data_IF_862201100969
#
_entry.id   IF_862201100969
#
_cell.length_a   1.000
_cell.length_b   1.000
_cell.length_c   1.000
_cell.angle_alpha   90.00
_cell.angle_beta   90.00
_cell.angle_gamma   90.00
#
_symmetry.space_group_name_H-M   'P 1'
#
loop_
_entity.id
_entity.type
_entity.pdbx_description
1 polymer ?
#
# COMPACT_ATOMS: atom_id res chain seq x y z
N UNK A 1 -2.15 -63.51 -37.22
CA UNK A 1 -2.07 -63.15 -35.83
C UNK A 1 -1.71 -61.73 -35.88
N UNK A 2 -2.57 -60.78 -35.19
CA UNK A 2 -1.58 -59.31 -34.73
C UNK A 2 -1.77 -59.46 -33.55
N UNK A 3 -0.31 -59.25 -32.97
CA UNK A 3 -0.47 -58.44 -31.88
C UNK A 3 -0.60 -57.84 -31.21
N UNK A 4 -1.39 -57.46 -30.42
CA UNK A 4 -2.10 -56.66 -29.80
C UNK A 4 -1.25 -56.26 -28.55
N UNK A 5 -0.63 -54.34 -28.82
CA UNK A 5 0.20 -53.99 -27.86
C UNK A 5 -0.73 -53.17 -26.96
N UNK A 6 -0.46 -53.95 -25.63
CA UNK A 6 -1.35 -53.48 -24.53
C UNK A 6 -0.62 -52.15 -24.34
N UNK A 7 -1.95 -50.71 -24.20
CA UNK A 7 -1.48 -49.71 -23.86
C UNK A 7 -1.67 -49.76 -21.97
N UNK A 8 -0.49 -50.22 -21.21
CA UNK A 8 -0.21 -49.85 -20.04
C UNK A 8 -0.75 -48.38 -20.03
N UNK A 9 -2.40 -48.00 -19.23
CA UNK A 9 -2.42 -46.77 -18.49
C UNK A 9 -1.98 -47.02 -16.82
N UNK A 10 -0.79 -46.04 -17.26
CA UNK A 10 -0.09 -45.69 -15.83
C UNK A 10 -1.49 -45.39 -15.45
N UNK A 11 -0.79 -45.37 -13.95
CA UNK A 11 -1.48 -44.96 -13.02
C UNK A 11 -1.49 -43.95 -12.56
N UNK A 12 -2.11 -43.11 -12.91
CA UNK A 12 -2.09 -41.74 -12.32
C UNK A 12 -1.73 -41.51 -10.70
N UNK A 13 -0.13 -41.15 -10.89
CA UNK A 13 0.49 -40.71 -9.07
C UNK A 13 -1.07 -39.65 -8.74
N UNK A 14 -1.40 -40.11 -7.30
CA UNK A 14 -2.17 -39.32 -6.74
C UNK A 14 -1.42 -37.90 -6.64
N UNK A 15 -2.13 -36.86 -7.35
CA UNK A 15 -1.64 -35.42 -7.79
C UNK A 15 -1.07 -35.27 -5.76
N UNK A 16 -0.30 -34.50 -5.64
CA UNK A 16 0.64 -34.06 -4.89
C UNK A 16 -0.45 -32.90 -4.17
N UNK A 17 -0.28 -32.87 -2.57
CA UNK A 17 -1.53 -31.83 -1.89
C UNK A 17 -1.04 -30.57 -2.38
N UNK A 18 -0.31 -30.44 -2.96
CA UNK A 18 0.15 -28.94 -3.77
C UNK A 18 -0.08 -28.92 -4.80
N UNK A 19 -0.71 -29.82 -5.74
CA UNK A 19 -1.00 -29.61 -7.00
C UNK A 19 -2.62 -29.79 -6.67
N UNK A 20 -3.27 -30.20 -5.89
CA UNK A 20 -4.91 -30.15 -5.71
C UNK A 20 -4.92 -28.80 -5.31
N UNK A 21 -4.33 -28.07 -4.23
CA UNK A 21 -4.35 -26.97 -3.58
C UNK A 21 -3.98 -25.63 -4.87
N UNK A 22 -2.88 -25.69 -5.54
CA UNK A 22 -2.35 -24.55 -6.22
C UNK A 22 -2.33 -24.60 -7.85
N UNK A 23 -3.08 -26.13 -8.41
CA UNK A 23 -2.92 -26.23 -9.84
C UNK A 23 -1.33 -25.80 -10.21
N UNK A 24 -0.79 -26.37 -10.35
CA UNK A 24 0.39 -25.92 -10.62
C UNK A 24 0.99 -26.30 -11.82
N UNK A 25 0.54 -27.29 -12.13
CA UNK A 25 0.64 -28.01 -13.92
C UNK A 25 -0.35 -27.44 -14.47
N UNK A 26 -1.41 -27.01 -14.39
CA UNK A 26 -2.52 -25.75 -14.84
C UNK A 26 -1.82 -24.74 -15.01
N UNK A 27 -1.13 -23.76 -14.22
CA UNK A 27 -0.61 -22.58 -14.52
C UNK A 27 0.78 -22.75 -14.87
N UNK A 28 1.28 -23.68 -15.11
CA UNK A 28 2.63 -24.30 -15.96
C UNK A 28 3.49 -23.46 -14.99
N UNK A 29 3.50 -23.55 -13.74
CA UNK A 29 4.68 -23.55 -12.46
C UNK A 29 5.03 -24.84 -12.20
N UNK A 30 5.94 -24.86 -11.39
CA UNK A 30 6.65 -25.73 -10.43
C UNK A 30 6.97 -25.19 -8.95
N UNK A 31 6.98 -25.97 -8.16
CA UNK A 31 7.15 -25.71 -6.71
C UNK A 31 7.99 -24.69 -6.18
N UNK A 32 9.56 -25.09 -6.88
CA UNK A 32 10.54 -24.22 -6.91
C UNK A 32 10.41 -23.01 -7.33
N UNK A 33 9.63 -22.51 -8.24
CA UNK A 33 9.60 -21.25 -9.04
C UNK A 33 8.65 -20.73 -8.31
N UNK A 34 7.64 -20.93 -7.61
CA UNK A 34 6.66 -20.19 -6.60
C UNK A 34 7.51 -20.19 -5.31
N UNK A 35 8.49 -20.55 -4.80
CA UNK A 35 9.31 -20.39 -4.25
C UNK A 35 10.44 -19.13 -3.94
N UNK A 36 10.34 -19.33 -5.44
CA UNK A 36 11.95 -17.91 -5.80
C UNK A 36 10.92 -17.36 -6.04
N UNK A 37 9.95 -17.03 -6.48
CA UNK A 37 8.95 -15.99 -6.62
C UNK A 37 8.52 -14.93 -5.38
N UNK A 38 7.99 -16.12 -4.10
CA UNK A 38 7.76 -15.64 -3.02
C UNK A 38 8.99 -14.79 -2.34
N UNK A 39 10.20 -15.64 -2.44
CA UNK A 39 10.95 -14.95 -1.60
C UNK A 39 11.56 -13.78 -2.14
N UNK A 40 11.23 -13.51 -3.88
CA UNK A 40 11.45 -11.93 -4.24
C UNK A 40 10.27 -11.07 -3.86
N UNK A 41 9.34 -11.74 -4.24
CA UNK A 41 8.23 -10.98 -3.53
C UNK A 41 8.50 -10.43 -2.20
N UNK A 42 8.95 -11.06 -1.59
CA UNK A 42 9.03 -11.15 -0.34
C UNK A 42 10.51 -9.84 0.30
N UNK A 43 11.03 -9.76 -0.35
CA UNK A 43 12.25 -8.62 -0.34
C UNK A 43 12.07 -7.36 -0.88
N UNK A 44 11.39 -7.62 -1.93
CA UNK A 44 10.71 -5.97 -2.80
C UNK A 44 9.84 -5.75 -1.89
N UNK A 45 9.43 -6.14 -1.05
CA UNK A 45 8.08 -5.13 0.31
C UNK A 45 9.00 -5.53 1.70
N UNK A 46 9.64 -6.62 2.03
CA UNK A 46 10.12 -6.43 3.29
C UNK A 46 10.32 -5.17 4.31
N UNK A 47 10.74 -4.03 3.41
CA UNK A 47 10.54 -2.55 4.17
C UNK A 47 9.55 -1.84 4.67
N UNK A 48 8.47 -2.67 4.42
CA UNK A 48 7.44 -2.28 5.26
C UNK A 48 7.32 -2.77 6.97
N UNK A 49 8.19 -3.74 6.96
CA UNK A 49 8.52 -4.28 8.28
C UNK A 49 9.09 -3.08 9.20
N UNK A 50 9.71 -2.33 8.58
CA UNK A 50 10.36 -1.14 9.45
C UNK A 50 9.42 -0.12 9.05
N UNK A 51 9.35 0.30 8.30
CA UNK A 51 8.52 1.76 7.46
C UNK A 51 6.90 2.11 8.26
N UNK A 52 6.33 1.07 8.04
CA UNK A 52 4.87 1.42 9.08
C UNK A 52 5.43 1.45 10.59
N UNK A 53 5.88 0.73 11.23
CA UNK A 53 6.09 0.80 12.35
C UNK A 53 6.58 2.37 12.88
N UNK A 54 7.52 3.34 12.03
CA UNK A 54 8.05 4.65 12.07
C UNK A 54 6.71 5.40 11.72
N UNK A 55 6.04 5.04 10.54
CA UNK A 55 4.81 5.97 10.06
C UNK A 55 3.47 6.12 11.49
N UNK A 56 3.24 5.00 11.94
CA UNK A 56 2.22 4.55 13.20
C UNK A 56 2.79 5.14 14.36
N UNK A 57 3.88 5.25 14.71
CA UNK A 57 4.78 5.71 15.50
C UNK A 57 4.88 7.25 15.53
N UNK A 58 4.45 8.13 14.68
CA UNK A 58 4.15 9.27 14.66
C UNK A 58 2.58 9.90 14.97
N UNK A 59 1.61 8.89 15.28
CA UNK A 59 0.48 8.77 15.67
C UNK A 59 0.28 8.59 16.87
N UNK A 60 1.52 7.85 17.80
CA UNK A 60 1.68 7.86 19.04
C UNK A 60 1.44 6.20 19.31
N UNK A 61 1.47 5.32 18.14
CA UNK A 61 1.37 3.83 18.66
C UNK A 61 2.58 3.19 19.00
N UNK A 62 2.56 2.48 19.88
CA UNK A 62 3.86 1.39 20.46
C UNK A 62 4.03 0.59 19.10
N UNK A 63 6.01 1.25 18.29
CA UNK A 63 6.54 0.34 17.69
C UNK A 63 6.57 -0.87 17.93
N UNK A 64 6.61 -1.31 18.86
CA UNK A 64 7.28 -2.95 19.10
C UNK A 64 5.81 -4.08 18.81
N UNK A 65 4.76 -3.34 19.52
CA UNK A 65 3.37 -3.67 18.76
C UNK A 65 3.08 -3.26 17.54
N UNK A 66 3.35 -2.27 16.89
CA UNK A 66 2.88 -2.43 15.37
C UNK A 66 3.73 -3.21 14.42
N UNK A 67 4.96 -3.31 14.46
CA UNK A 67 5.95 -4.26 14.01
C UNK A 67 5.04 -5.43 13.78
N UNK A 68 4.61 -6.00 15.37
CA UNK A 68 4.56 -7.30 15.59
C UNK A 68 2.61 -7.81 14.08
N UNK A 69 2.05 -6.28 14.68
CA UNK A 69 0.62 -6.50 14.07
C UNK A 69 1.09 -6.07 12.20
N UNK A 70 1.88 -5.53 12.04
CA UNK A 70 2.20 -5.36 10.76
C UNK A 70 2.62 -7.07 10.21
N UNK A 71 3.52 -7.79 10.96
CA UNK A 71 4.15 -8.88 10.61
C UNK A 71 3.05 -10.03 10.24
N UNK A 72 2.08 -9.91 11.23
CA UNK A 72 1.17 -11.14 11.54
C UNK A 72 -0.41 -10.64 10.52
N UNK A 73 -0.44 -9.34 10.21
CA UNK A 73 -1.22 -8.57 9.21
C UNK A 73 -1.09 -9.09 7.99
N UNK A 74 0.12 -8.95 7.22
CA UNK A 74 1.09 -9.48 6.20
C UNK A 74 0.80 -10.89 6.43
N UNK A 75 1.25 -11.33 6.86
CA UNK A 75 1.44 -12.76 6.93
C UNK A 75 -0.03 -13.76 6.50
N UNK A 76 -1.02 -13.46 7.60
CA UNK A 76 -2.43 -14.05 7.27
C UNK A 76 -3.25 -13.48 5.99
N UNK A 77 -3.04 -12.35 6.20
CA UNK A 77 -3.88 -11.64 4.83
C UNK A 77 -2.93 -12.14 3.29
N UNK A 78 -1.63 -12.33 3.33
CA UNK A 78 -1.37 -13.07 1.99
C UNK A 78 -1.54 -14.36 1.66
N UNK A 79 -1.67 -14.87 3.43
CA UNK A 79 -2.20 -16.31 3.39
C UNK A 79 -3.39 -16.78 3.01
N UNK A 80 -4.52 -15.74 3.14
CA UNK A 80 -5.87 -15.90 2.87
C UNK A 80 -6.17 -15.95 1.09
N UNK A 81 -5.07 -14.88 0.60
CA UNK A 81 -4.84 -14.20 -1.09
C UNK A 81 -4.39 -15.72 -1.45
N UNK A 82 -3.59 -16.21 -1.19
CA UNK A 82 -2.69 -17.34 -1.63
C UNK A 82 -4.27 -18.95 -1.86
N UNK A 83 -4.34 -18.63 -0.67
CA UNK A 83 -5.01 -19.87 -0.18
C UNK A 83 -6.74 -19.81 -1.28
N UNK A 84 -7.45 -18.43 -0.92
CA UNK A 84 -8.56 -18.11 -0.80
C UNK A 84 -8.78 -18.25 -2.22
N UNK A 85 -8.04 -16.63 -2.78
CA UNK A 85 -8.21 -16.91 -4.63
C UNK A 85 -6.86 -17.12 -5.23
N UNK A 86 -5.79 -17.95 -4.85
CA UNK A 86 -4.94 -18.69 -5.63
C UNK A 86 -4.44 -17.83 -6.49
N UNK A 87 -3.84 -16.68 -5.97
CA UNK A 87 -2.48 -15.50 -6.56
C UNK A 87 -1.57 -15.51 -6.13
N UNK A 88 -0.61 -14.90 -6.97
CA UNK A 88 0.71 -15.20 -6.47
C UNK A 88 1.16 -13.83 -6.12
N UNK A 89 -0.11 -13.57 -5.19
CA UNK A 89 -0.02 -11.64 -4.60
C UNK A 89 -0.19 -11.46 -3.33
N UNK A 90 0.91 -10.33 -2.63
CA UNK A 90 1.43 -10.60 -1.38
C UNK A 90 0.56 -9.43 -1.07
N UNK A 91 0.19 -9.29 0.61
CA UNK A 91 -0.88 -8.14 1.06
C UNK A 91 0.59 -7.45 2.24
N UNK A 92 0.28 -6.53 2.79
CA UNK A 92 0.88 -5.38 3.71
C UNK A 92 -0.07 -4.20 3.63
N UNK A 93 0.47 -3.59 5.09
CA UNK A 93 -0.03 -2.31 5.40
C UNK A 93 0.53 -0.73 4.17
N UNK A 94 -0.63 -0.83 3.64
CA UNK A 94 -1.07 0.20 2.61
C UNK A 94 0.46 1.69 2.54
N UNK A 95 1.19 1.40 2.43
CA UNK A 95 2.37 2.98 2.51
C UNK A 95 1.14 4.36 2.67
N UNK A 96 0.25 4.75 1.37
CA UNK A 96 -0.75 5.94 1.19
C UNK A 96 -1.54 5.76 2.17
N UNK A 97 -2.61 4.35 2.64
CA UNK A 97 -2.84 4.24 3.74
C UNK A 97 -2.76 4.53 5.25
N UNK A 98 -0.92 3.99 5.38
CA UNK A 98 -0.52 4.58 6.98
C UNK A 98 -0.25 6.16 6.58
N UNK A 99 0.01 6.78 5.58
CA UNK A 99 0.00 8.07 5.85
C UNK A 99 -1.15 9.11 6.24
N UNK A 100 -2.34 8.28 5.01
CA UNK A 100 -3.86 8.72 5.75
C UNK A 100 -4.35 8.38 7.22
N UNK A 101 -3.81 7.23 7.60
CA UNK A 101 -3.95 7.23 9.24
C UNK A 101 -3.22 7.46 10.20
N UNK A 102 -1.89 8.26 9.50
CA UNK A 102 -1.07 9.04 10.99
C UNK A 102 -1.40 10.49 10.81
N UNK A 103 -1.11 11.09 9.64
CA UNK A 103 -1.24 12.28 9.23
C UNK A 103 -2.26 12.88 8.94
N UNK A 104 -3.33 12.43 8.02
CA UNK A 104 -4.50 12.94 8.00
C UNK A 104 -5.44 12.90 9.18
N UNK A 105 -5.70 11.15 9.83
CA UNK A 105 -6.90 11.07 10.58
C UNK A 105 -6.40 11.43 11.96
N UNK A 106 -5.28 11.19 12.26
CA UNK A 106 -4.67 11.19 13.63
C UNK A 106 -4.08 12.30 14.07
N UNK A 107 -3.58 13.05 13.20
CA UNK A 107 -2.76 14.51 13.40
C UNK A 107 -3.50 15.60 12.82
N UNK A 108 -3.99 15.59 11.88
CA UNK A 108 -5.01 16.61 11.03
C UNK A 108 -6.06 16.70 11.94
N UNK A 109 -7.19 15.30 12.12
CA UNK A 109 -8.37 15.76 12.70
C UNK A 109 -8.39 15.54 13.81
N UNK A 110 -7.39 15.15 14.65
CA UNK A 110 -7.42 14.92 16.17
C UNK A 110 -7.58 14.29 16.58
N UNK A 111 -7.89 13.20 15.85
CA UNK A 111 -8.78 11.73 16.43
C UNK A 111 -7.15 10.61 16.85
N UNK A 112 -7.85 10.07 18.13
CA UNK A 112 -6.99 9.33 18.70
C UNK A 112 -6.50 7.88 17.62
N UNK A 113 -5.35 7.02 17.60
CA UNK A 113 -4.64 6.23 16.98
C UNK A 113 -5.94 4.86 16.79
N UNK A 114 -6.85 4.93 18.06
CA UNK A 114 -7.80 4.03 18.77
C UNK A 114 -9.33 4.21 17.53
N UNK A 115 -9.49 5.94 17.24
CA UNK A 115 -10.33 6.11 16.62
C UNK A 115 -10.37 6.09 15.16
N UNK A 116 -8.80 5.90 14.55
CA UNK A 116 -8.36 5.79 12.95
C UNK A 116 -8.56 3.74 13.13
N UNK A 117 -7.98 3.77 13.60
CA UNK A 117 -8.26 2.08 13.81
C UNK A 117 -9.85 1.70 13.32
N UNK A 118 -10.67 2.54 14.11
CA UNK A 118 -11.96 2.31 13.67
C UNK A 118 -12.49 2.98 12.29
N UNK A 119 -12.02 4.09 12.11
CA UNK A 119 -11.91 4.34 10.67
C UNK A 119 -11.48 3.32 9.38
N UNK A 120 -10.35 2.50 9.99
CA UNK A 120 -10.01 1.42 9.11
C UNK A 120 -10.53 0.35 8.97
N UNK A 121 -11.34 -0.06 10.09
CA UNK A 121 -12.11 -1.38 10.27
C UNK A 121 -13.58 -1.12 9.67
N UNK A 122 -14.17 -0.50 9.88
CA UNK A 122 -15.31 0.14 8.62
C UNK A 122 -14.93 0.85 7.70
N UNK A 123 -14.28 1.08 7.04
CA UNK A 123 -13.72 1.52 5.79
C UNK A 123 -13.24 -0.20 5.03
N UNK A 124 -12.88 -1.01 5.78
CA UNK A 124 -12.54 -2.68 5.52
C UNK A 124 -14.25 -3.50 5.32
N UNK A 125 -14.82 -2.97 6.21
CA UNK A 125 -16.08 -3.36 5.97
C UNK A 125 -17.13 -3.05 5.10
N UNK A 126 -17.23 -1.52 4.43
CA UNK A 126 -18.07 -1.29 3.39
C UNK A 126 -17.15 -1.52 2.53
N UNK A 127 -15.88 -1.49 2.33
CA UNK A 127 -15.07 -1.99 1.00
C UNK A 127 -15.45 -3.82 0.54
N UNK A 128 -15.55 -4.63 2.07
CA UNK A 128 -16.29 -6.13 1.97
C UNK A 128 -17.67 -6.09 1.63
N UNK A 129 -18.55 -5.44 1.86
CA UNK A 129 -19.92 -5.25 1.35
C UNK A 129 -20.50 -5.21 -0.06
N UNK A 130 -19.10 -4.04 -0.46
CA UNK A 130 -19.32 -3.32 -1.82
C UNK A 130 -18.94 -5.08 -3.09
N UNK A 131 -17.79 -5.52 -2.10
CA UNK A 131 -17.40 -6.47 -2.97
C UNK A 131 -17.97 -7.42 -3.20
N UNK A 132 -19.00 -8.09 -2.10
CA UNK A 132 -20.29 -8.60 -2.01
C UNK A 132 -21.30 -8.36 -3.08
N UNK A 133 -21.75 -6.83 -3.02
CA UNK A 133 -22.65 -6.73 -4.34
C UNK A 133 -22.70 -5.92 -5.39
N UNK A 134 -21.23 -6.94 -5.97
CA UNK A 134 -20.72 -6.41 -7.07
C UNK A 134 -21.13 -4.86 -7.67
N UNK A 135 -21.07 -3.92 -6.54
CA UNK A 135 -21.01 -2.58 -6.68
C UNK A 135 -19.94 -1.93 -7.25
N UNK A 136 -18.93 -2.36 -7.19
CA UNK A 136 -17.57 -2.18 -7.57
C UNK A 136 -17.10 -1.48 -8.75
N UNK A 137 -17.73 -1.98 -9.65
CA UNK A 137 -17.24 -1.50 -11.20
C UNK A 137 -17.95 -0.34 -11.59
N UNK A 138 -19.56 -0.01 -11.08
CA UNK A 138 -20.38 1.22 -10.70
C UNK A 138 -18.66 2.49 -9.71
N UNK A 139 -18.96 1.53 -8.75
CA UNK A 139 -17.84 2.76 -7.72
C UNK A 139 -16.39 3.27 -8.39
N UNK A 140 -15.80 1.99 -9.21
CA UNK A 140 -13.98 2.14 -9.69
C UNK A 140 -14.90 2.78 -11.26
N UNK A 141 -15.52 2.84 -11.71
CA UNK A 141 -16.22 3.66 -13.07
C UNK A 141 -16.80 5.06 -12.76
N UNK A 142 -17.10 5.12 -11.38
CA UNK A 142 -17.55 6.93 -10.94
C UNK A 142 -17.08 7.54 -11.22
N UNK A 143 -15.43 7.67 -10.95
CA UNK A 143 -14.51 8.04 -10.82
C UNK A 143 -13.32 8.23 -11.97
N UNK A 144 -13.51 9.40 -12.78
CA UNK A 144 -12.31 9.96 -14.36
C UNK A 144 -11.07 9.46 -14.14
N UNK A 145 -10.60 8.80 -14.77
CA UNK A 145 -8.98 8.13 -14.44
C UNK A 145 -7.85 9.28 -14.20
N UNK A 146 -8.28 10.29 -14.59
CA UNK A 146 -7.41 11.28 -14.06
C UNK A 146 -7.46 11.54 -13.03
N UNK A 147 -8.62 12.07 -11.96
CA UNK A 147 -8.27 12.31 -10.41
C UNK A 147 -8.10 11.15 -10.09
N UNK A 148 -7.86 9.38 -10.33
CA UNK A 148 -7.55 8.30 -9.64
C UNK A 148 -6.05 8.28 -9.84
N UNK A 149 -5.38 8.62 -11.18
CA UNK A 149 -4.07 8.99 -10.87
C UNK A 149 -3.43 9.78 -10.46
N UNK A 150 -4.12 11.40 -10.44
CA UNK A 150 -3.78 12.09 -9.79
C UNK A 150 -3.53 11.91 -8.15
N UNK A 151 -4.65 11.27 -7.40
CA UNK A 151 -5.04 10.56 -6.08
C UNK A 151 -3.78 9.42 -5.80
N UNK A 152 -3.40 8.38 -6.40
CA UNK A 152 -1.90 7.96 -6.04
C UNK A 152 -0.60 8.79 -5.97
N UNK A 153 -0.52 9.88 -7.20
CA UNK A 153 0.63 10.67 -7.46
C UNK A 153 0.41 11.44 -6.34
N UNK A 154 -0.72 12.02 -5.95
CA UNK A 154 -0.56 13.18 -4.67
C UNK A 154 -0.22 12.45 -3.32
N UNK A 155 -0.78 10.97 -3.46
CA UNK A 155 -0.22 10.54 -2.21
C UNK A 155 0.96 10.23 -2.14
N UNK A 156 1.92 9.76 -3.19
CA UNK A 156 3.12 9.98 -3.58
C UNK A 156 4.06 11.35 -3.20
N UNK A 157 3.45 12.54 -3.30
CA UNK A 157 3.97 13.77 -3.31
C UNK A 157 3.87 13.93 -2.03
N UNK A 158 3.02 13.44 -0.86
CA UNK A 158 2.71 13.73 0.02
C UNK A 158 3.77 12.62 0.88
N UNK A 159 3.50 11.39 0.85
CA UNK A 159 5.39 10.89 1.05
C UNK A 159 6.36 11.40 1.16
N UNK A 160 6.85 12.02 -0.12
CA UNK A 160 8.21 12.50 -0.38
C UNK A 160 7.91 13.69 0.55
N UNK A 161 7.53 14.67 0.64
CA UNK A 161 7.30 15.85 1.94
C UNK A 161 7.42 15.35 2.93
N UNK A 162 6.90 14.19 3.80
CA UNK A 162 6.99 13.59 4.82
C UNK A 162 8.46 12.82 5.19
N UNK A 163 8.95 12.55 3.89
CA UNK A 163 10.53 11.87 3.92
C UNK A 163 11.51 12.72 4.12
N UNK A 164 11.13 13.71 3.50
CA UNK A 164 12.31 14.81 3.12
C UNK A 164 12.19 15.91 4.61
N UNK A 165 10.94 15.91 5.36
CA UNK A 165 11.25 16.32 6.94
C UNK A 165 11.68 15.48 7.97
N UNK A 166 11.23 13.79 7.57
CA UNK A 166 11.60 13.27 8.63
C UNK A 166 13.23 13.21 8.63
N UNK A 167 13.79 13.17 7.46
CA UNK A 167 15.22 13.28 6.97
C UNK A 167 16.00 14.43 7.09
N UNK A 168 15.40 15.68 7.98
CA UNK A 168 15.54 17.14 7.89
C UNK A 168 15.80 17.55 6.92
N UNK A 169 15.86 17.14 5.64
CA UNK A 169 16.62 17.97 4.05
C UNK A 169 15.46 19.07 3.88
N UNK A 170 14.17 18.93 4.55
CA UNK A 170 13.23 20.31 4.47
C UNK A 170 13.04 20.57 5.93
N UNK A 171 13.01 21.37 6.23
CA UNK A 171 12.68 22.10 7.53
C UNK A 171 12.11 23.44 7.63
N UNK A 172 11.54 23.49 8.29
CA UNK A 172 9.98 24.63 8.72
C UNK A 172 11.11 25.74 8.58
N UNK A 173 10.48 26.94 7.47
CA UNK A 173 10.95 28.63 7.59
C UNK A 173 9.76 29.57 7.74
N UNK A 174 10.19 30.35 8.75
CA UNK A 174 9.16 31.19 8.80
C UNK A 174 8.73 32.41 7.82
N UNK A 175 9.27 32.47 6.59
CA UNK A 175 9.01 33.50 5.56
C UNK A 175 8.56 32.34 4.81
N UNK A 176 8.76 31.37 4.29
CA UNK A 176 8.55 30.54 2.76
C UNK A 176 8.13 29.25 3.16
N UNK A 177 7.80 29.08 4.62
CA UNK A 177 7.00 27.72 5.41
C UNK A 177 8.51 26.90 5.28
N UNK A 178 8.84 26.54 4.13
CA UNK A 178 9.85 25.30 4.25
C UNK A 178 11.24 25.72 3.96
N UNK A 179 12.44 25.22 4.62
CA UNK A 179 13.79 25.43 3.36
C UNK A 179 14.55 24.43 3.56
N UNK A 180 16.00 24.65 2.48
CA UNK A 180 16.77 23.05 2.99
C UNK A 180 17.25 23.54 4.10
N UNK A 181 17.26 22.08 4.95
CA UNK A 181 17.84 21.69 6.00
C UNK A 181 19.50 21.96 6.19
N UNK A 182 20.33 21.42 7.10
CA UNK A 182 21.69 21.17 7.01
C UNK A 182 22.01 19.54 6.41
N UNK A 183 22.61 19.83 5.32
CA UNK A 183 23.20 18.49 4.70
C UNK A 183 24.21 18.09 4.94
N UNK A 184 25.24 18.90 5.76
CA UNK A 184 26.21 18.46 6.35
C UNK A 184 26.14 17.47 7.57
N UNK A 185 24.81 17.54 7.66
CA UNK A 185 24.57 16.76 9.24
C UNK A 185 24.33 15.13 8.95
N UNK A 186 25.24 14.15 9.21
CA UNK A 186 25.24 12.81 8.99
C UNK A 186 23.73 12.01 8.62
N UNK A 187 22.96 12.35 9.19
CA UNK A 187 21.47 11.64 8.84
C UNK A 187 20.97 12.29 7.47
N UNK A 188 20.49 13.43 7.24
CA UNK A 188 19.96 14.10 6.00
C UNK A 188 21.07 13.86 4.98
N UNK A 189 22.13 13.89 4.54
CA UNK A 189 23.24 13.15 3.96
C UNK A 189 23.41 11.20 3.94
N UNK A 190 22.96 10.62 4.81
CA UNK A 190 22.56 9.41 4.54
C UNK A 190 21.45 8.92 4.01
N UNK A 191 20.09 9.42 4.24
CA UNK A 191 19.14 9.61 3.14
C UNK A 191 19.08 9.60 2.41
N UNK A 192 20.06 10.68 1.08
CA UNK A 192 20.07 11.34 -0.08
C UNK A 192 20.97 9.85 -0.13
N UNK A 193 22.15 9.04 0.36
CA UNK A 193 22.98 8.03 -0.34
C UNK A 193 22.09 7.17 0.00
N UNK A 194 21.34 6.87 0.68
CA UNK A 194 20.43 5.95 0.73
C UNK A 194 19.37 5.62 -0.20
N UNK A 195 18.73 6.55 -0.80
CA UNK A 195 17.83 7.19 -2.15
C UNK A 195 18.93 6.91 -3.71
N UNK A 196 19.87 7.44 -3.21
CA UNK A 196 20.56 7.29 -4.87
C UNK A 196 20.95 5.88 -4.89
N UNK A 197 21.20 4.75 -3.78
CA UNK A 197 21.39 3.46 -3.29
C UNK A 197 20.28 2.61 -3.71
N UNK A 198 19.06 2.66 -3.68
CA UNK A 198 17.92 2.14 -3.68
C UNK A 198 17.94 2.68 -5.44
N UNK A 199 17.64 3.70 -5.90
CA UNK A 199 17.44 3.83 -7.17
C UNK A 199 18.84 3.47 -8.22
N UNK A 200 19.92 3.25 -7.98
CA UNK A 200 20.73 2.48 -8.32
C UNK A 200 20.72 1.01 -8.60
N UNK A 201 20.25 0.32 -7.43
CA UNK A 201 20.09 -1.12 -7.51
C UNK A 201 18.92 -1.31 -8.22
N UNK A 202 17.42 -0.71 -8.00
CA UNK A 202 16.28 -0.54 -8.66
C UNK A 202 16.82 -0.56 -10.19
N UNK A 203 17.26 0.07 -10.63
CA UNK A 203 17.64 0.51 -11.99
C UNK A 203 18.45 -0.75 -12.72
N UNK A 204 18.91 -1.46 -11.76
CA UNK A 204 19.96 -3.13 -12.24
C UNK A 204 19.02 -4.12 -12.00
N UNK A 205 17.37 -3.72 -11.85
CA UNK A 205 16.63 -4.43 -11.39
C UNK A 205 16.78 -5.60 -10.38
N UNK A 206 17.80 -5.34 -9.44
CA UNK A 206 18.31 -5.73 -7.74
C UNK A 206 16.81 -6.22 -7.29
N UNK A 207 16.02 -7.32 -7.13
CA UNK A 207 15.61 -7.50 -5.78
C UNK A 207 15.21 -7.07 -4.83
N UNK A 208 14.92 -6.57 -3.79
CA UNK A 208 14.75 -5.64 -2.43
C UNK A 208 15.81 -4.75 -2.88
N UNK A 209 15.81 -3.61 -3.73
CA UNK A 209 16.42 -2.52 -3.74
C UNK A 209 16.53 -1.83 -2.33
N UNK A 210 15.03 -1.61 -2.39
CA UNK A 210 14.98 -0.74 -0.87
C UNK A 210 15.73 -1.61 0.87
N UNK A 211 15.67 -2.67 0.67
CA UNK A 211 15.52 -3.64 1.65
C UNK A 211 16.67 -2.96 2.04
N UNK A 212 18.04 -3.74 0.91
CA UNK A 212 19.43 -3.36 0.32
C UNK A 212 19.94 -1.89 1.04
N UNK A 213 19.01 -0.51 0.36
CA UNK A 213 19.42 0.55 0.42
C UNK A 213 19.34 0.98 2.26
N UNK A 214 18.27 0.10 2.90
CA UNK A 214 17.98 1.00 4.20
C UNK A 214 18.71 -0.03 4.85
N UNK A 215 19.27 -0.94 4.80
CA UNK A 215 20.77 -1.76 5.94
C UNK A 215 21.71 -1.41 5.57
N UNK A 216 22.10 -0.91 4.27
CA UNK A 216 23.33 -0.38 4.05
C UNK A 216 23.56 1.37 4.76
N UNK A 217 22.65 1.64 4.44
CA UNK A 217 22.81 3.08 5.39
C UNK A 217 22.81 2.88 6.72
N UNK A 218 21.82 1.78 7.19
CA UNK A 218 21.96 1.85 8.77
C UNK A 218 23.24 1.14 9.47
N UNK A 219 24.02 0.31 8.53
CA UNK A 219 25.48 0.32 9.24
C UNK A 219 25.70 1.29 8.67
N UNK A 220 26.24 2.08 7.90
CA UNK A 220 26.97 3.38 7.77
C UNK A 220 26.82 4.11 8.60
N UNK A 221 25.35 4.18 8.96
CA UNK A 221 25.43 5.40 10.17
C UNK A 221 26.25 4.65 11.47
N UNK A 222 26.39 3.52 12.09
CA UNK A 222 27.45 2.69 12.85
C UNK A 222 28.15 3.86 13.42
N UNK A 223 29.00 4.04 12.76
CA UNK A 223 30.54 4.82 13.31
C UNK A 223 30.07 6.20 13.34
N UNK A 224 29.01 6.75 13.03
CA UNK A 224 28.44 8.21 13.45
C UNK A 224 27.25 7.91 15.04
N UNK A 225 27.78 6.79 15.42
CA UNK A 225 26.46 6.94 16.87
C UNK A 225 25.27 7.22 16.66
N UNK A 226 24.39 6.45 15.03
CA UNK A 226 23.37 7.15 15.00
C UNK A 226 22.34 6.04 14.82
N UNK A 227 22.70 4.98 15.30
CA UNK A 227 22.86 3.14 15.54
C UNK A 227 23.57 2.32 16.17
N UNK A 228 22.64 1.89 17.46
CA UNK A 228 23.05 1.39 18.53
C UNK A 228 22.54 -0.31 18.13
N UNK A 229 23.69 -1.20 17.96
CA UNK A 229 23.57 -2.74 17.60
C UNK A 229 22.84 -3.11 19.01
N UNK A 230 21.84 -3.94 18.44
CA UNK A 230 21.25 -4.29 20.01
C UNK A 230 20.88 -6.07 19.57
N UNK A 231 21.56 -6.32 18.28
CA UNK A 231 20.88 -7.85 18.76
C UNK A 231 20.56 -7.92 16.89
N UNK A 232 20.36 -9.38 16.35
CA UNK A 232 19.84 -9.95 15.33
C UNK A 232 18.78 -10.19 15.58
N UNK A 233 18.63 -11.27 16.02
CA UNK A 233 17.55 -12.56 16.87
C UNK A 233 17.08 -11.74 18.29
N UNK A 234 15.50 -11.64 18.17
CA UNK A 234 14.78 -12.11 19.68
C UNK A 234 13.31 -12.33 19.30
N UNK A 235 12.83 -12.92 21.12
CA UNK A 235 11.57 -13.20 20.71
C UNK A 235 10.72 -11.88 20.68
N UNK A 236 9.48 -11.72 19.30
CA UNK A 236 8.95 -10.79 19.14
C UNK A 236 8.11 -9.93 20.36
N UNK A 237 8.38 -8.73 20.27
CA UNK A 237 7.44 -7.85 21.55
C UNK A 237 5.61 -8.13 21.61
N UNK A 238 5.48 -7.59 22.81
CA UNK A 238 3.79 -7.88 23.33
C UNK A 238 3.27 -7.15 21.99
N UNK A 239 2.27 -7.78 21.17
CA UNK A 239 1.27 -7.32 20.56
C UNK A 239 0.03 -6.55 21.08
N UNK A 240 -0.04 -6.63 22.55
CA UNK A 240 -1.03 -6.48 23.56
C UNK A 240 -1.47 -4.96 23.75
N UNK A 241 -0.43 -3.98 23.48
CA UNK A 241 -0.64 -2.17 23.04
C UNK A 241 -1.63 -1.96 22.50
N UNK A 242 -1.76 -2.73 21.24
CA UNK A 242 -2.81 -2.56 19.62
C UNK A 242 -3.75 -2.93 19.64
N UNK A 243 -3.94 -4.75 20.23
CA UNK A 243 -4.64 -5.84 19.74
C UNK A 243 -5.88 -5.50 20.42
N UNK A 244 -6.69 -5.26 19.36
CA UNK A 244 -8.26 -5.06 19.68
C UNK A 244 -8.55 -3.79 20.32
N UNK A 245 -7.93 -2.64 19.87
CA UNK A 245 -7.83 -1.45 20.70
C UNK A 245 -8.76 -0.42 19.51
N UNK A 246 -10.20 -1.04 18.96
CA UNK A 246 -11.16 0.26 18.26
C UNK A 246 -11.60 1.18 19.27
N UNK A 247 -11.79 2.28 18.83
CA UNK A 247 -12.85 3.06 19.45
C UNK A 247 -13.92 3.79 18.21
N UNK A 248 -14.84 3.21 18.56
CA UNK A 248 -16.05 3.78 18.02
C UNK A 248 -16.85 5.15 18.14
N UNK A 249 -16.61 5.63 19.65
CA UNK A 249 -17.33 6.35 20.01
C UNK A 249 -17.68 7.98 18.99
N UNK A 250 -16.65 8.36 18.22
CA UNK A 250 -17.19 9.28 16.98
C UNK A 250 -17.29 8.70 15.83
N UNK A 251 -17.66 7.48 15.65
CA UNK A 251 -18.66 6.96 14.15
C UNK A 251 -19.68 7.83 13.81
N UNK A 252 -20.62 8.64 14.71
CA UNK A 252 -21.75 9.68 14.35
C UNK A 252 -21.17 11.08 13.74
N UNK A 253 -20.04 10.79 13.91
CA UNK A 253 -18.88 12.56 13.45
C UNK A 253 -19.52 12.55 12.24
N UNK A 254 -19.38 13.61 11.03
CA UNK A 254 -19.98 13.59 9.92
C UNK A 254 -17.98 13.97 9.29
N UNK A 255 -17.27 14.41 10.15
CA UNK A 255 -15.88 14.07 9.66
C UNK A 255 -15.09 12.68 9.81
N UNK A 256 -15.90 11.95 10.24
CA UNK A 256 -15.04 10.58 11.22
C UNK A 256 -16.00 9.91 10.03
N UNK A 257 -16.78 9.76 9.36
CA UNK A 257 -17.41 9.46 8.39
C UNK A 257 -16.95 9.34 7.00
N UNK A 258 -16.79 11.07 6.99
CA UNK A 258 -15.86 11.74 6.01
C UNK A 258 -14.66 10.57 5.33
N UNK A 259 -14.01 10.45 6.65
CA UNK A 259 -12.70 9.99 6.69
C UNK A 259 -12.68 8.76 6.60
N UNK A 260 -13.85 7.91 7.19
CA UNK A 260 -14.30 6.48 6.56
C UNK A 260 -14.14 6.08 4.91
N UNK A 261 -14.97 6.98 4.35
CA UNK A 261 -15.83 7.05 2.77
C UNK A 261 -14.37 7.54 1.97
N UNK A 262 -13.59 8.76 2.70
CA UNK A 262 -12.05 8.90 2.12
C UNK A 262 -10.85 7.44 1.76
N UNK A 263 -11.01 7.23 3.19
CA UNK A 263 -10.07 5.97 3.34
C UNK A 263 -10.54 4.43 2.22
N UNK A 264 -12.07 4.43 2.30
CA UNK A 264 -12.40 3.44 1.30
C UNK A 264 -12.12 3.72 -0.15
N UNK A 265 -12.47 4.97 -0.62
CA UNK A 265 -12.10 5.10 -1.95
C UNK A 265 -10.81 4.90 -2.42
N UNK A 266 -9.80 5.58 -1.39
CA UNK A 266 -8.31 5.28 -1.78
C UNK A 266 -7.56 3.42 -1.58
N UNK A 267 -8.48 2.85 -0.90
CA UNK A 267 -8.21 1.71 -1.05
C UNK A 267 -8.84 1.19 -1.61
N UNK A 268 -10.23 1.32 -2.35
CA UNK A 268 -10.59 0.56 -3.62
C UNK A 268 -10.24 0.62 -5.04
N UNK A 269 -9.15 2.13 -4.77
CA UNK A 269 -8.43 2.86 -6.21
C UNK A 269 -6.95 1.89 -6.28
N UNK A 270 -6.46 2.06 -4.90
CA UNK A 270 -5.34 1.21 -5.18
C UNK A 270 -5.08 -0.12 -5.47
N UNK A 271 -6.06 -1.22 -4.63
CA UNK A 271 -6.54 -2.27 -4.67
C UNK A 271 -6.69 -2.38 -6.26
N UNK A 272 -7.04 -1.68 -7.26
CA UNK A 272 -7.65 -1.98 -8.60
C UNK A 272 -6.55 -1.80 -9.46
N UNK A 273 -5.73 -0.74 -8.68
CA UNK A 273 -4.13 -0.27 -9.53
C UNK A 273 -3.72 -1.65 -9.76
N UNK A 274 -2.85 -1.96 -8.38
CA UNK A 274 -2.13 -3.09 -7.95
C UNK A 274 -2.37 -4.83 -8.48
N UNK A 275 -4.05 -4.68 -8.02
CA UNK A 275 -4.54 -6.58 -8.66
C UNK A 275 -4.43 -6.69 -10.64
N UNK A 276 -4.81 -5.05 -10.72
CA UNK A 276 -4.91 -5.50 -12.50
C UNK A 276 -3.18 -5.45 -13.00
N UNK A 277 -2.54 -4.60 -12.07
CA UNK A 277 -1.27 -4.60 -12.64
C UNK A 277 -0.63 -5.67 -12.56
N UNK A 278 -0.80 -6.13 -11.48
CA UNK A 278 0.12 -7.63 -11.10
C UNK A 278 -0.44 -8.67 -11.82
N UNK A 279 -2.04 -8.78 -11.91
CA UNK A 279 -2.54 -9.71 -12.49
C UNK A 279 -2.29 -9.73 -14.36
N UNK A 280 -2.14 -8.50 -14.49
CA UNK A 280 -1.79 -8.11 -16.20
C UNK A 280 -0.24 -8.94 -16.52
N UNK A 281 0.85 -8.31 -15.70
CA UNK A 281 2.33 -8.70 -15.43
C UNK A 281 2.06 -10.27 -15.62
N UNK A 282 1.51 -11.06 -14.45
CA UNK A 282 1.50 -12.46 -14.55
C UNK A 282 0.53 -13.04 -15.43
N UNK A 283 0.49 -12.55 -16.72
CA UNK A 283 -0.78 -13.12 -17.78
C UNK A 283 -1.87 -13.67 -16.80
N UNK A 284 -2.54 -13.26 -16.17
CA UNK A 284 -3.66 -13.95 -15.29
C UNK A 284 -4.97 -13.61 -15.98
N UNK A 285 -5.07 -12.46 -16.66
CA UNK A 285 -6.16 -11.84 -17.66
C UNK A 285 -6.73 -12.25 -18.43
N UNK A 286 -8.24 -12.94 -18.24
CA UNK A 286 -8.31 -13.60 -19.46
C UNK A 286 -8.74 -12.98 -20.81
N UNK A 287 -9.35 -12.96 -21.74
CA UNK A 287 -9.14 -12.66 -22.81
C UNK A 287 -10.12 -11.11 -23.31
N UNK A 288 -11.07 -11.26 -22.26
CA UNK A 288 -11.87 -9.47 -22.40
C UNK A 288 -11.19 -8.69 -21.23
N UNK A 289 -9.89 -9.21 -20.69
CA UNK A 289 -8.92 -8.28 -19.92
C UNK A 289 -9.12 -8.16 -18.31
N UNK A 290 -10.42 -9.04 -17.87
CA UNK A 290 -10.90 -9.07 -16.68
C UNK A 290 -9.85 -10.48 -15.67
N UNK A 291 -9.81 -10.03 -14.23
CA UNK A 291 -9.27 -11.02 -13.55
C UNK A 291 -10.13 -12.45 -13.24
N UNK A 292 -10.37 -13.48 -13.40
CA UNK A 292 -10.78 -14.77 -13.37
C UNK A 292 -11.58 -14.31 -11.65
N UNK A 293 -10.57 -14.41 -10.67
CA UNK A 293 -11.34 -14.70 -9.50
C UNK A 293 -11.25 -13.38 -8.56
N UNK A 294 -11.38 -12.39 -9.32
CA UNK A 294 -11.78 -10.91 -8.89
C UNK A 294 -12.57 -10.81 -7.81
N UNK A 295 -13.54 -10.95 -7.41
CA UNK A 295 -14.03 -11.35 -6.20
C UNK A 295 -13.21 -11.83 -4.92
N UNK A 296 -12.82 -13.06 -5.16
CA UNK A 296 -11.95 -13.66 -4.28
C UNK A 296 -11.04 -12.91 -3.81
N UNK A 297 -10.15 -12.28 -4.97
CA UNK A 297 -8.97 -11.57 -4.59
C UNK A 297 -9.26 -10.26 -3.76
N UNK A 298 -10.76 -9.77 -4.22
CA UNK A 298 -11.24 -8.37 -3.00
C UNK A 298 -11.78 -8.72 -1.81
N UNK A 299 -12.38 -10.01 -1.98
CA UNK A 299 -12.29 -10.29 -0.26
C UNK A 299 -11.61 -10.52 0.71
N UNK A 300 -10.51 -11.02 0.16
CA UNK A 300 -9.12 -11.74 0.76
C UNK A 300 -8.39 -10.11 0.93
N UNK A 301 -8.66 -9.05 0.29
CA UNK A 301 -8.19 -7.77 0.37
C UNK A 301 -8.84 -7.01 1.76
N UNK A 302 -10.51 -7.18 1.45
CA UNK A 302 -11.27 -6.42 2.05
C UNK A 302 -10.97 -7.32 3.97
N UNK A 303 -11.36 -8.03 3.93
CA UNK A 303 -10.80 -9.25 5.08
C UNK A 303 -9.38 -8.64 5.98
N UNK A 304 -8.71 -8.20 4.62
CA UNK A 304 -6.74 -7.69 5.40
C UNK A 304 -6.77 -6.66 5.95
N UNK A 305 -7.77 -5.51 5.41
CA UNK A 305 -7.99 -4.06 6.21
C UNK A 305 -8.62 -4.41 7.68
N UNK A 306 -9.89 -5.13 7.34
CA UNK A 306 -10.65 -5.80 9.02
C UNK A 306 -9.30 -5.58 9.66
N UNK A 307 -8.51 -7.32 9.55
CA UNK A 307 -7.82 -7.91 10.62
C UNK A 307 -6.69 -6.77 10.77
N UNK A 308 -5.73 -6.05 9.81
CA UNK A 308 -5.12 -5.29 10.25
C UNK A 308 -5.58 -4.65 11.20
N UNK A 309 -6.79 -3.43 11.40
CA UNK A 309 -7.12 -2.85 12.36
C UNK A 309 -7.33 -3.62 13.41
N UNK A 310 -8.00 -5.04 13.46
CA UNK A 310 -7.60 -5.27 14.33
C UNK A 310 -7.00 -5.78 15.92
N UNK A 311 -5.61 -6.30 14.47
CA UNK A 311 -4.00 -6.61 15.31
C UNK A 311 -3.42 -4.88 15.41
N UNK A 312 -3.91 -3.70 15.35
CA UNK A 312 -3.57 -2.68 15.52
C UNK A 312 -2.71 -1.44 14.49
N UNK A 313 -2.68 -2.49 13.37
CA UNK A 313 -2.17 -1.22 12.34
C UNK A 313 -3.02 -0.86 11.05
N UNK A 314 -2.34 -0.11 10.47
CA UNK A 314 -3.43 0.74 9.29
C UNK A 314 -4.43 -0.47 8.32
N UNK A 315 -5.20 -0.05 7.08
CA UNK A 315 -5.14 -0.88 5.95
C UNK A 315 -3.99 -1.34 5.10
N UNK A 316 -4.46 -3.08 5.63
CA UNK A 316 -3.73 -3.91 4.61
C UNK A 316 -4.08 -4.14 3.14
N UNK A 317 -3.32 -4.17 2.67
CA UNK A 317 -3.91 -4.30 0.93
C UNK A 317 -2.74 -4.57 0.16
N UNK A 318 -3.10 -5.23 -0.98
CA UNK A 318 -2.77 -5.53 -2.24
C UNK A 318 -1.17 -4.83 -2.76
N UNK A 319 -0.32 -5.64 -2.82
CA UNK A 319 1.37 -5.08 -3.26
C UNK A 319 1.57 -4.72 -4.55
N UNK A 320 2.18 -4.00 -5.14
CA UNK A 320 2.31 -3.98 -6.64
C UNK A 320 4.04 -4.74 -6.49
N UNK A 321 4.55 -4.60 -5.98
CA UNK A 321 5.63 -5.26 -5.38
C UNK A 321 5.34 -6.88 -5.65
N UNK A 322 4.33 -7.36 -6.05
CA UNK A 322 4.04 -8.68 -6.42
C UNK A 322 4.89 -9.06 -7.80
N UNK A 323 4.55 -8.25 -8.71
CA UNK A 323 5.04 -8.26 -9.89
C UNK A 323 6.96 -8.16 -9.70
N UNK A 324 7.61 -8.42 -8.96
CA UNK A 324 8.57 -8.48 -8.86
C UNK A 324 8.96 -10.48 -8.79
N UNK A 325 7.84 -11.17 -8.51
CA UNK A 325 8.01 -12.21 -7.88
C UNK A 325 7.30 -13.08 -8.92
N UNK A 326 6.10 -12.52 -9.57
CA UNK A 326 5.61 -12.82 -10.83
C UNK A 326 6.68 -12.70 -11.72
N UNK A 327 7.39 -11.64 -11.84
CA UNK A 327 8.97 -11.61 -13.01
C UNK A 327 9.37 -12.52 -13.00
N UNK A 328 9.78 -12.92 -11.81
CA UNK A 328 10.31 -14.47 -11.30
C UNK A 328 10.24 -15.66 -12.01
N UNK A 329 8.07 -15.47 -12.28
CA UNK A 329 8.14 -16.68 -12.56
C UNK A 329 6.70 -17.31 -11.48
N UNK A 330 6.16 -16.53 -10.41
CA UNK A 330 5.01 -17.12 -9.81
C UNK A 330 4.09 -16.55 -10.65
N UNK A 331 2.96 -17.84 -10.07
CA UNK A 331 1.94 -17.72 -10.96
C UNK A 331 0.30 -18.05 -9.99
N UNK A 332 0.76 -18.59 -8.98
CA UNK A 332 -0.19 -19.03 -8.16
C UNK A 332 -0.32 -18.75 -6.86
N UNK A 333 -0.80 -19.26 -5.93
CA UNK A 333 -1.42 -18.82 -4.06
C UNK A 333 0.11 -19.58 -3.57
N UNK A 334 0.92 -20.63 -3.97
CA UNK A 334 1.65 -20.95 -3.36
C UNK A 334 2.95 -20.21 -3.31
N UNK A 335 3.34 -19.19 -4.20
CA UNK A 335 4.06 -17.74 -3.56
C UNK A 335 3.76 -17.07 -2.66
N UNK A 336 2.62 -16.62 -2.57
CA UNK A 336 1.71 -15.76 -1.56
C UNK A 336 2.21 -16.49 -0.36
N UNK A 337 1.80 -17.81 -0.25
CA UNK A 337 2.09 -18.90 1.06
C UNK A 337 3.80 -18.75 1.70
N UNK A 338 4.54 -18.94 0.52
CA UNK A 338 5.52 -18.50 0.80
C UNK A 338 6.36 -17.36 1.47
N UNK A 339 5.52 -16.10 0.97
CA UNK A 339 5.30 -14.49 1.68
C UNK A 339 4.98 -15.31 3.16
N UNK A 340 3.95 -15.27 2.89
CA UNK A 340 3.66 -14.96 4.19
C UNK A 340 4.19 -16.22 5.11
N UNK A 341 5.08 -17.30 5.34
CA UNK A 341 5.87 -17.52 5.97
C UNK A 341 7.33 -16.84 6.43
N UNK A 342 7.44 -16.11 5.42
CA UNK A 342 8.61 -15.28 5.23
C UNK A 342 8.24 -13.91 6.54
N UNK A 343 7.16 -13.73 6.15
CA UNK A 343 6.73 -12.60 7.52
C UNK A 343 6.59 -12.96 8.62
N UNK A 344 5.80 -14.38 8.89
CA UNK A 344 5.84 -15.08 9.86
C UNK A 344 7.25 -15.38 10.83
N UNK A 345 8.84 -15.67 9.92
CA UNK A 345 9.88 -15.72 9.94
C UNK A 345 10.42 -13.91 10.87
N UNK A 346 10.19 -12.75 9.65
CA UNK A 346 10.52 -11.42 10.33
C UNK A 346 10.22 -11.26 11.78
N UNK A 347 8.87 -12.12 12.21
CA UNK A 347 8.72 -11.62 13.48
C UNK A 347 10.39 -11.29 14.61
N UNK A 348 11.12 -12.33 14.39
CA UNK A 348 12.14 -12.80 15.16
C UNK A 348 13.12 -12.17 14.57
N UNK A 349 13.08 -11.07 13.76
CA UNK A 349 14.00 -10.16 13.28
C UNK A 349 13.98 -8.78 14.18
N UNK A 350 13.16 -8.36 15.03
CA UNK A 350 12.83 -7.56 15.54
C UNK A 350 13.78 -6.37 15.89
N UNK A 351 14.89 -6.93 16.40
CA UNK A 351 16.11 -6.20 17.27
C UNK A 351 16.74 -5.36 15.49
N UNK A 352 16.72 -6.14 14.15
CA UNK A 352 17.22 -5.49 13.33
C UNK A 352 15.54 -4.21 13.26
N UNK A 353 14.88 -4.32 12.98
CA UNK A 353 13.69 -3.62 12.56
C UNK A 353 13.86 -2.15 13.75
N UNK A 354 14.08 -2.62 14.77
CA UNK A 354 14.34 -1.17 15.56
C UNK A 354 15.63 -0.81 15.51
N UNK A 355 16.38 -1.11 15.15
CA UNK A 355 18.00 -0.65 14.77
C UNK A 355 18.17 0.56 13.72
N UNK A 356 16.65 0.08 12.24
CA UNK A 356 16.56 0.73 11.43
C UNK A 356 16.41 2.77 11.33
N UNK A 357 16.94 3.31 11.23
CA UNK A 357 17.13 4.78 12.01
C UNK A 357 16.15 6.25 10.83
N UNK A 358 15.69 6.77 11.03
CA UNK A 358 14.67 7.37 10.75
C UNK A 358 14.95 7.58 9.05
N UNK A 359 16.07 8.03 8.83
CA UNK A 359 16.79 8.55 8.02
C UNK A 359 16.78 7.62 6.79
N UNK A 360 16.78 6.20 6.95
CA UNK A 360 17.32 5.58 5.73
C UNK A 360 15.82 5.00 5.73
N UNK A 361 14.63 4.63 6.33
CA UNK A 361 13.57 4.51 6.28
C UNK A 361 13.22 5.50 5.08
N UNK A 362 13.09 7.16 5.64
CA UNK A 362 13.25 8.36 4.81
C UNK A 362 13.56 8.25 3.80
N UNK A 363 14.75 7.50 3.36
CA UNK A 363 15.32 7.21 1.99
C UNK A 363 14.07 6.05 1.53
N UNK A 364 13.82 5.42 1.32
CA UNK A 364 12.81 4.64 1.21
C UNK A 364 11.78 4.76 0.28
N UNK A 365 10.70 5.92 1.49
CA UNK A 365 9.42 6.67 1.42
C UNK A 365 9.92 7.67 0.40
N UNK A 366 10.92 8.36 0.43
CA UNK A 366 11.45 9.07 -0.81
C UNK A 366 11.61 8.57 -2.23
N UNK A 367 11.73 6.99 -2.00
CA UNK A 367 12.09 6.46 -3.67
C UNK A 367 10.32 5.91 -3.88
N UNK A 368 9.57 5.23 -2.87
CA UNK A 368 8.25 4.96 -3.13
C UNK A 368 7.43 6.39 -3.40
N UNK A 369 7.54 7.19 -3.44
CA UNK A 369 7.00 8.90 -3.52
C UNK A 369 7.36 9.03 -5.23
N UNK A 370 8.78 8.77 -5.47
CA UNK A 370 8.94 9.20 -6.76
C UNK A 370 8.08 7.70 -7.57
N UNK A 371 8.08 6.46 -7.22
CA UNK A 371 7.41 5.49 -7.98
C UNK A 371 5.82 5.72 -8.09
N UNK A 372 5.15 5.93 -6.91
CA UNK A 372 3.48 6.79 -7.41
C UNK A 372 3.63 7.87 -7.89
N UNK A 373 4.57 8.91 -7.91
CA UNK A 373 4.25 9.74 -8.86
C UNK A 373 3.94 9.83 -10.14
N UNK A 374 4.77 8.17 -11.13
CA UNK A 374 4.91 7.84 -12.46
C UNK A 374 3.34 7.82 -13.12
N UNK A 375 2.47 7.83 -12.07
CA UNK A 375 1.16 7.79 -12.38
C UNK A 375 0.66 9.61 -13.29
N UNK A 376 1.71 9.88 -12.73
CA UNK A 376 1.09 11.74 -13.91
C UNK A 376 1.45 11.78 -15.18
N UNK A 377 2.48 10.73 -16.08
CA UNK A 377 1.94 10.57 -16.99
C UNK A 377 1.63 10.07 -17.69
N UNK A 378 0.81 9.69 -17.19
CA UNK A 378 -0.79 8.68 -17.88
C UNK A 378 -1.35 9.77 -18.13
N UNK A 379 -1.56 10.90 -17.12
CA UNK A 379 -2.87 11.61 -17.58
C UNK A 379 -2.89 12.18 -18.46
N UNK A 380 -4.12 12.38 -19.11
CA UNK A 380 -4.31 13.32 -20.43
C UNK A 380 -4.11 14.98 -20.30
N UNK A 381 -3.10 15.72 -20.74
CA UNK A 381 -2.45 16.84 -20.62
C UNK A 381 -3.28 17.67 -21.70
N UNK A 382 -4.41 16.65 -22.72
CA UNK A 382 -4.25 17.60 -24.04
C UNK A 382 -5.93 18.53 -23.34
N UNK A 383 -6.35 18.04 -22.47
CA UNK A 383 -8.03 18.52 -22.11
C UNK A 383 -7.43 19.20 -20.86
N UNK A 384 -7.37 20.37 -20.33
CA UNK A 384 -7.69 21.64 -19.45
C UNK A 384 -8.78 20.72 -18.48
N UNK A 385 -10.07 20.93 -18.77
CA UNK A 385 -10.78 20.06 -17.64
C UNK A 385 -10.84 18.72 -17.10
N UNK A 386 -9.49 17.96 -16.87
CA UNK A 386 -9.47 17.29 -17.09
C UNK A 386 -7.72 17.07 -16.21
N UNK A 387 -6.90 17.60 -16.67
CA UNK A 387 -5.57 17.80 -15.72
C UNK A 387 -5.57 18.74 -15.06
N UNK A 388 -6.46 19.87 -15.31
CA UNK A 388 -6.32 21.08 -13.68
C UNK A 388 -6.80 20.34 -12.89
N UNK A 389 -7.68 19.77 -12.78
CA UNK A 389 -8.34 19.65 -11.49
C UNK A 389 -7.19 18.26 -10.71
N UNK A 390 -6.82 17.21 -11.48
CA UNK A 390 -5.85 16.48 -11.27
C UNK A 390 -4.74 16.91 -10.74
N UNK A 391 -4.19 18.33 -11.23
CA UNK A 391 -2.90 18.60 -11.07
C UNK A 391 -3.26 19.11 -9.15
N UNK A 392 -4.88 20.54 -9.12
CA UNK A 392 -5.13 20.51 -8.01
C UNK A 392 -4.88 19.49 -6.53
N UNK A 393 -5.89 18.46 -7.18
CA UNK A 393 -5.74 17.03 -6.55
C UNK A 393 -4.30 16.58 -5.56
N UNK A 394 -3.50 16.75 -6.82
CA UNK A 394 -2.31 15.57 -6.59
C UNK A 394 -0.98 16.93 -5.93
N UNK A 395 -1.46 18.10 -5.80
CA UNK A 395 -0.26 19.36 -5.34
C UNK A 395 -1.12 19.54 -3.93
N UNK A 396 -2.37 19.90 -3.68
CA UNK A 396 -3.25 20.32 -2.41
C UNK A 396 -2.72 19.51 -1.48
N UNK A 397 -2.52 17.73 -1.65
CA UNK A 397 -2.24 16.77 -0.62
C UNK A 397 -1.21 17.26 0.37
N UNK A 398 0.09 17.60 -0.25
CA UNK A 398 1.63 17.97 0.38
C UNK A 398 1.10 19.33 0.83
N UNK A 399 0.56 20.20 0.23
CA UNK A 399 0.56 21.62 0.51
C UNK A 399 -0.07 21.96 1.90
N UNK A 400 -1.24 20.33 1.91
CA UNK A 400 -2.13 20.92 3.56
C UNK A 400 -2.02 19.64 4.08
N UNK A 401 -0.87 19.11 4.15
CA UNK A 401 -0.84 17.86 5.15
C UNK A 401 -1.99 16.67 5.22
N UNK A 402 -2.89 16.92 3.97
CA UNK A 402 -3.85 16.19 4.00
C UNK A 402 -4.40 15.47 2.52
N UNK A 403 -4.26 14.48 2.39
CA UNK A 403 -5.27 13.42 1.52
C UNK A 403 -6.41 13.57 0.91
N UNK A 404 -7.34 13.62 2.35
CA UNK A 404 -8.62 14.15 1.93
C UNK A 404 -8.86 15.65 1.56
N UNK A 405 -7.94 16.18 1.95
CA UNK A 405 -8.31 17.57 1.57
C UNK A 405 -8.04 17.71 -0.36
N UNK A 406 -6.70 17.10 -0.31
CA UNK A 406 -6.43 17.10 -1.55
C UNK A 406 -7.26 16.73 -2.55
N UNK A 407 -8.26 15.04 -2.41
CA UNK A 407 -9.06 14.81 -2.79
C UNK A 407 -10.35 15.61 -3.10
N UNK A 408 -10.94 16.18 -1.64
CA UNK A 408 -12.02 17.39 -1.81
C UNK A 408 -11.92 18.24 -2.58
N UNK A 409 -10.81 19.08 -2.46
CA UNK A 409 -10.55 20.24 -3.63
C UNK A 409 -10.47 19.71 -4.90
N UNK A 410 -9.81 18.78 -5.41
CA UNK A 410 -10.20 17.54 -6.33
C UNK A 410 -11.38 17.48 -7.33
N UNK A 411 -12.20 17.19 -6.29
CA UNK A 411 -13.34 16.84 -6.63
C UNK A 411 -14.27 17.82 -6.95
N UNK A 412 -14.43 18.81 -6.36
CA UNK A 412 -14.69 20.21 -6.30
C UNK A 412 -14.35 21.11 -7.55
N UNK A 413 -12.98 21.16 -7.79
CA UNK A 413 -12.77 21.60 -8.69
C UNK A 413 -12.79 20.74 -10.39
N UNK A 414 -12.88 19.41 -10.38
CA UNK A 414 -13.45 19.10 -11.26
C UNK A 414 -14.82 18.92 -11.86
N UNK A 415 -16.07 19.28 -11.09
CA UNK A 415 -17.18 19.24 -10.93
C UNK A 415 -17.37 20.61 -11.18
N UNK A 416 -16.88 21.72 -10.99
CA UNK A 416 -16.76 23.08 -11.44
C UNK A 416 -16.58 23.60 -12.87
N UNK A 417 -15.31 22.80 -13.12
CA UNK A 417 -14.42 22.73 -14.49
C UNK A 417 -15.48 22.02 -15.43
N UNK A 418 -16.10 21.02 -15.33
CA UNK A 418 -16.93 20.74 -15.76
C UNK A 418 -18.29 20.83 -16.44
N UNK A 419 -18.98 22.13 -15.15
CA UNK A 419 -20.32 22.32 -15.17
C UNK A 419 -19.58 23.98 -16.20
N UNK A 420 -18.68 24.46 -15.53
CA UNK A 420 -18.48 26.06 -16.38
C UNK A 420 -17.88 25.84 -17.90
N UNK A 421 -17.52 24.83 -18.45
CA UNK A 421 -16.59 24.58 -19.48
C UNK A 421 -17.86 23.77 -20.27
N UNK A 422 -19.41 24.04 -19.84
CA UNK A 422 -20.72 23.04 -20.58
C UNK A 422 -20.46 21.66 -21.06
N UNK A 423 -19.60 20.74 -20.25
CA UNK A 423 -19.26 19.56 -20.49
C UNK A 423 -20.12 19.14 -19.25
N UNK A 424 -21.41 19.16 -19.48
CA UNK A 424 -22.07 18.41 -18.30
C UNK A 424 -22.11 16.96 -18.40
N UNK A 425 -22.40 16.61 -19.65
CA UNK A 425 -22.53 14.84 -19.74
C UNK A 425 -21.27 14.20 -20.02
N UNK A 426 -20.20 15.10 -19.61
CA UNK A 426 -19.28 14.02 -18.95
C UNK A 426 -18.90 14.09 -17.33
N UNK A 427 -19.60 15.00 -16.80
CA UNK A 427 -19.57 14.52 -15.26
C UNK A 427 -19.99 14.12 -14.67
N UNK A 428 -19.51 12.89 -14.38
CA UNK A 428 -20.25 11.79 -13.45
C UNK A 428 -21.37 11.78 -12.44
N UNK A 429 -22.40 11.50 -11.79
CA UNK A 429 -23.11 11.76 -11.09
C UNK A 429 -22.62 11.34 -9.86
N UNK A 430 -21.74 10.44 -9.10
CA UNK A 430 -21.24 10.14 -8.25
C UNK A 430 -19.96 11.40 -7.87
N UNK A 431 -19.43 11.91 -8.98
CA UNK A 431 -18.40 12.58 -9.00
C UNK A 431 -19.22 14.33 -8.39
N UNK A 432 -20.07 14.46 -8.55
CA UNK A 432 -20.93 15.66 -8.36
C UNK A 432 -20.98 15.80 -6.85
N UNK A 433 -21.87 14.47 -6.34
CA UNK A 433 -22.50 13.89 -5.26
C UNK A 433 -21.12 14.10 -4.36
N UNK A 434 -19.79 13.84 -4.71
CA UNK A 434 -18.41 14.05 -3.98
C UNK A 434 -18.48 15.15 -3.50
N UNK A 435 -18.08 16.49 -4.66
CA UNK A 435 -17.79 17.40 -4.82
C UNK A 435 -18.71 18.33 -3.98
N UNK A 436 -19.96 17.92 -3.69
CA UNK A 436 -21.31 18.32 -2.87
C UNK A 436 -20.63 18.52 -1.66
N UNK A 437 -20.47 16.91 -0.71
CA UNK A 437 -19.97 16.23 0.23
C UNK A 437 -18.94 16.97 0.83
N UNK A 438 -18.01 16.99 -0.19
CA UNK A 438 -16.46 17.94 0.59
C UNK A 438 -17.05 19.36 0.50
N UNK A 439 -17.53 20.53 -0.41
CA UNK A 439 -18.34 21.35 -0.34
C UNK A 439 -18.52 21.51 1.09
N UNK A 440 -19.69 20.95 1.10
CA UNK A 440 -20.24 20.82 2.62
C UNK A 440 -19.44 20.74 3.63
N UNK A 441 -18.56 19.83 4.01
CA UNK A 441 -17.37 19.92 4.78
C UNK A 441 -16.94 20.97 4.69
N UNK A 442 -16.03 21.74 3.57
CA UNK A 442 -15.37 23.23 3.77
C UNK A 442 -15.93 24.10 4.55
N UNK A 443 -17.45 23.89 3.69
CA UNK A 443 -18.28 24.99 4.76
C UNK A 443 -18.27 25.40 6.13
N UNK A 444 -18.34 23.98 6.86
CA UNK A 444 -18.83 24.13 7.98
C UNK A 444 -17.64 24.19 9.05
N UNK A 445 -17.47 25.25 9.88
CA UNK A 445 -16.49 25.68 11.00
C UNK A 445 -16.20 24.09 11.40
N UNK A 446 -14.57 24.03 11.56
CA UNK A 446 -14.11 22.92 12.13
C UNK A 446 -13.83 22.88 14.13
#
# INVERSE_FOLDING_TARGET
MPETIGETRGAASPASVLERCFELARNGTEPRTEIIAGITTFLTMAYIIFVNPQILGNAGMDKGAVFVATCLAAAASTLVMGLYANYPIALAPGMGLNAFFAFTVVIAHRYTWQQALAVVFLSGALFFLISILRIREYVINAIPNDLKLAISAGIGLFLGIIALEEAKIVVAHPATLVTLGDLTQPGPFLCLVGFVLIVALSSRRFAGAILAGILVVSVIGIPFELVQFTGVVAMPPSLAPTFLQLDFSKTFELTFLIAVFSLLLIDVFDNAGSLIGVAHAAGLLDKEGNLPRMREALMSDSFAAMFGALLGTSTTTSYIESAAGVSAGGRTGLTAVFVAMLFLAALFFYPIAGMVPVYASAAALLYVACVMAQGLAEMRWHDVTEYAPAVVTAVAMPFTFSIATGIGLGFICYALCKILAGKFAEAKPAVLVMAAVFAIKFAMPG
#
